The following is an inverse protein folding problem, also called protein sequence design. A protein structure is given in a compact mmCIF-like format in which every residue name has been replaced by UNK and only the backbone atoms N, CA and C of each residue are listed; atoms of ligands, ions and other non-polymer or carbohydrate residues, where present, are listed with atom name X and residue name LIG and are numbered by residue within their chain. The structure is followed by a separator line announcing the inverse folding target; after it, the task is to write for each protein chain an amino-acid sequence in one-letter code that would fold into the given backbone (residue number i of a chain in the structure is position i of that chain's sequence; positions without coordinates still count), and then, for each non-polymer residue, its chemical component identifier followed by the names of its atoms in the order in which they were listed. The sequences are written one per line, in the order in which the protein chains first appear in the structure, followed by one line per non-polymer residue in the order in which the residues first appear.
data_IF_202449815958
#
_entry.id   IF_202449815958
#
_cell.length_a   1.000
_cell.length_b   1.000
_cell.length_c   1.000
_cell.angle_alpha   90.00
_cell.angle_beta   90.00
_cell.angle_gamma   90.00
#
_symmetry.space_group_name_H-M   'P 1'
#
loop_
_entity.id
_entity.type
_entity.pdbx_description
1 polymer ?
2 non-polymer ?
3 non-polymer ?
4 non-polymer ?
5 non-polymer ?
6 water ?
#
# COMPACT_ATOMS: atom_id res chain seq x y z
N UNK A 3 -12.83 3.66 21.52
CA UNK A 3 -11.98 4.56 20.75
C UNK A 3 -11.10 5.34 21.71
N UNK A 4 -11.59 5.51 22.94
CA UNK A 4 -10.84 6.14 24.04
C UNK A 4 -9.95 7.28 23.58
N UNK A 5 -10.58 8.30 23.02
CA UNK A 5 -9.90 9.47 22.47
C UNK A 5 -9.65 10.52 23.55
N UNK A 6 -8.50 11.18 23.50
CA UNK A 6 -8.18 12.25 24.43
C UNK A 6 -9.10 13.45 24.21
N UNK A 7 -9.39 14.14 25.31
CA UNK A 7 -10.29 15.29 25.36
C UNK A 7 -10.12 16.30 24.23
N UNK A 8 -8.87 16.65 23.92
CA UNK A 8 -8.62 17.79 23.05
C UNK A 8 -8.86 17.55 21.56
N UNK A 9 -8.95 16.30 21.13
CA UNK A 9 -9.03 16.03 19.68
C UNK A 9 -10.27 16.65 19.05
N UNK A 10 -10.05 17.57 18.10
CA UNK A 10 -11.16 18.20 17.39
C UNK A 10 -11.93 17.22 16.52
N UNK A 11 -13.25 17.35 16.53
CA UNK A 11 -14.12 16.62 15.63
C UNK A 11 -15.01 17.59 14.89
N UNK A 12 -15.42 17.19 13.70
CA UNK A 12 -16.29 17.99 12.88
C UNK A 12 -17.68 17.41 13.01
N UNK A 13 -18.63 18.19 13.50
CA UNK A 13 -19.95 17.63 13.79
C UNK A 13 -21.11 18.42 13.20
N UNK A 14 -22.25 17.75 13.17
CA UNK A 14 -23.55 18.40 13.02
C UNK A 14 -24.33 18.22 14.31
N UNK A 15 -24.70 19.32 14.96
CA UNK A 15 -25.49 19.25 16.19
C UNK A 15 -26.87 19.84 15.96
N UNK A 16 -27.91 19.08 16.31
CA UNK A 16 -29.30 19.45 16.07
C UNK A 16 -29.54 20.05 14.68
N UNK A 17 -28.75 19.62 13.71
CA UNK A 17 -28.88 20.10 12.35
C UNK A 17 -27.85 21.12 11.88
N UNK A 18 -26.89 21.50 12.71
CA UNK A 18 -25.86 22.41 12.23
C UNK A 18 -24.43 22.06 12.59
N UNK A 19 -23.54 22.49 11.70
CA UNK A 19 -22.14 22.13 11.64
C UNK A 19 -21.29 22.97 12.58
N UNK A 20 -20.32 22.32 13.22
CA UNK A 20 -19.32 23.03 14.04
C UNK A 20 -18.11 22.14 14.26
N UNK A 21 -17.03 22.74 14.76
CA UNK A 21 -15.77 22.03 14.96
C UNK A 21 -15.33 22.18 16.41
N UNK A 22 -15.31 21.07 17.15
CA UNK A 22 -15.16 21.13 18.61
C UNK A 22 -14.25 20.05 19.19
N UNK A 23 -13.70 20.32 20.37
CA UNK A 23 -13.01 19.29 21.13
C UNK A 23 -13.97 18.16 21.50
N UNK A 24 -13.60 16.93 21.17
CA UNK A 24 -14.47 15.79 21.40
C UNK A 24 -14.87 15.68 22.88
N UNK A 25 -13.95 15.92 23.79
CA UNK A 25 -14.23 15.84 25.22
C UNK A 25 -15.23 16.88 25.67
N UNK A 26 -15.11 18.08 25.13
CA UNK A 26 -16.02 19.19 25.45
C UNK A 26 -17.46 18.87 25.06
N UNK A 27 -17.66 18.41 23.82
CA UNK A 27 -18.97 17.97 23.37
C UNK A 27 -19.57 16.89 24.27
N UNK A 28 -18.79 15.84 24.52
CA UNK A 28 -19.29 14.68 25.22
C UNK A 28 -19.59 14.98 26.69
N UNK A 29 -18.75 15.80 27.31
CA UNK A 29 -19.03 16.27 28.66
C UNK A 29 -20.36 17.01 28.71
N UNK A 30 -20.59 17.89 27.75
CA UNK A 30 -21.82 18.69 27.72
C UNK A 30 -23.05 17.80 27.52
N UNK A 31 -22.92 16.82 26.64
CA UNK A 31 -23.99 15.84 26.39
C UNK A 31 -24.36 15.02 27.62
N UNK A 32 -23.34 14.49 28.29
CA UNK A 32 -23.57 13.65 29.45
C UNK A 32 -24.16 14.46 30.59
N UNK A 33 -23.56 15.62 30.85
CA UNK A 33 -24.01 16.45 31.96
C UNK A 33 -25.43 16.99 31.76
N UNK A 34 -25.94 16.90 30.53
CA UNK A 34 -27.31 17.34 30.20
C UNK A 34 -28.27 16.18 29.96
N UNK A 35 -27.77 14.96 30.08
CA UNK A 35 -28.58 13.80 29.75
C UNK A 35 -29.33 13.25 30.97
N UNK A 36 -30.41 12.53 30.70
CA UNK A 36 -31.10 11.76 31.70
C UNK A 36 -31.09 10.31 31.24
N UNK A 37 -30.21 10.04 30.29
CA UNK A 37 -30.07 8.72 29.69
C UNK A 37 -28.66 8.20 29.89
N UNK A 38 -28.13 8.43 31.08
CA UNK A 38 -26.82 7.91 31.42
C UNK A 38 -26.95 6.53 31.99
N UNK A 39 -26.11 5.61 31.53
CA UNK A 39 -26.01 4.30 32.16
C UNK A 39 -24.54 4.02 32.40
N UNK A 40 -24.24 2.99 33.18
CA UNK A 40 -22.86 2.68 33.51
C UNK A 40 -22.46 1.25 33.18
N UNK A 41 -21.20 1.10 32.82
CA UNK A 41 -20.58 -0.21 32.63
C UNK A 41 -19.24 -0.17 33.35
N UNK A 42 -19.30 -0.20 34.67
CA UNK A 42 -18.11 -0.07 35.49
C UNK A 42 -17.63 1.37 35.50
N UNK A 43 -16.44 1.59 34.96
CA UNK A 43 -15.85 2.92 34.88
C UNK A 43 -16.45 3.71 33.73
N UNK A 44 -17.25 3.04 32.91
CA UNK A 44 -17.83 3.62 31.71
C UNK A 44 -19.15 4.35 31.96
N UNK A 45 -19.16 5.65 31.65
CA UNK A 45 -20.37 6.47 31.65
C UNK A 45 -20.89 6.61 30.21
N UNK A 46 -22.10 6.13 29.95
CA UNK A 46 -22.63 6.13 28.59
C UNK A 46 -23.92 6.91 28.50
N UNK A 47 -23.98 7.84 27.55
CA UNK A 47 -25.22 8.56 27.27
C UNK A 47 -25.63 8.35 25.85
N UNK A 48 -26.90 8.04 25.64
CA UNK A 48 -27.41 7.99 24.27
C UNK A 48 -27.74 9.43 23.89
N UNK A 49 -27.57 9.76 22.61
CA UNK A 49 -27.81 11.14 22.17
C UNK A 49 -28.61 11.24 20.87
N UNK A 50 -29.16 12.43 20.63
CA UNK A 50 -30.04 12.69 19.50
C UNK A 50 -29.56 13.90 18.70
N UNK A 51 -29.60 13.79 17.38
CA UNK A 51 -29.34 14.93 16.52
C UNK A 51 -27.88 15.29 16.40
N UNK A 52 -27.00 14.33 16.64
CA UNK A 52 -25.58 14.56 16.48
C UNK A 52 -24.98 13.66 15.42
N UNK A 53 -24.20 14.27 14.53
CA UNK A 53 -23.55 13.56 13.45
C UNK A 53 -22.07 13.92 13.41
N UNK A 54 -21.23 12.94 13.07
CA UNK A 54 -19.80 13.18 12.95
C UNK A 54 -19.31 12.75 11.57
N UNK A 55 -18.19 13.30 11.13
CA UNK A 55 -17.58 12.89 9.86
C UNK A 55 -17.00 11.49 10.03
N UNK A 56 -17.43 10.57 9.18
CA UNK A 56 -16.93 9.22 9.24
C UNK A 56 -16.87 8.65 7.84
N UNK A 57 -16.14 7.56 7.70
CA UNK A 57 -16.03 6.83 6.46
C UNK A 57 -17.06 5.68 6.44
N UNK A 58 -18.11 5.81 5.64
CA UNK A 58 -19.22 4.87 5.76
C UNK A 58 -19.07 3.58 4.96
N UNK A 59 -20.06 2.70 5.09
CA UNK A 59 -20.07 1.39 4.43
C UNK A 59 -20.09 1.47 2.89
N UNK A 60 -20.47 2.63 2.35
CA UNK A 60 -20.45 2.84 0.91
C UNK A 60 -19.15 3.51 0.47
N UNK A 61 -18.15 3.43 1.33
CA UNK A 61 -16.80 3.95 1.05
C UNK A 61 -16.71 5.47 0.90
N UNK A 62 -17.55 6.22 1.62
CA UNK A 62 -17.52 7.68 1.50
C UNK A 62 -17.38 8.42 2.83
N UNK A 63 -16.65 9.52 2.81
CA UNK A 63 -16.56 10.42 3.96
C UNK A 63 -17.76 11.36 4.01
N UNK A 64 -18.59 11.14 5.01
CA UNK A 64 -19.90 11.77 5.13
C UNK A 64 -20.28 11.98 6.60
N UNK A 65 -21.20 12.89 6.87
CA UNK A 65 -21.80 12.98 8.19
C UNK A 65 -22.62 11.72 8.48
N UNK A 66 -22.35 11.10 9.63
CA UNK A 66 -23.05 9.88 10.06
C UNK A 66 -23.54 10.05 11.49
N UNK A 67 -24.78 9.60 11.75
CA UNK A 67 -25.38 9.64 13.09
C UNK A 67 -24.52 9.02 14.18
N UNK A 68 -24.40 9.72 15.29
CA UNK A 68 -23.82 9.16 16.52
C UNK A 68 -24.99 8.66 17.37
N UNK A 69 -24.92 7.42 17.83
CA UNK A 69 -26.02 6.85 18.59
C UNK A 69 -25.87 7.12 20.08
N UNK A 70 -24.64 7.01 20.57
CA UNK A 70 -24.35 7.26 21.97
C UNK A 70 -22.92 7.78 22.14
N UNK A 71 -22.66 8.41 23.28
CA UNK A 71 -21.31 8.85 23.60
C UNK A 71 -20.93 8.30 24.97
N UNK A 72 -19.64 8.24 25.25
CA UNK A 72 -19.22 7.74 26.54
C UNK A 72 -17.85 8.27 26.91
N UNK A 73 -17.50 8.13 28.17
CA UNK A 73 -16.21 8.53 28.70
C UNK A 73 -15.84 7.58 29.82
N UNK A 74 -14.54 7.46 30.10
CA UNK A 74 -14.07 6.72 31.27
C UNK A 74 -12.75 7.32 31.73
N UNK A 75 -12.44 7.20 33.04
CA UNK A 75 -11.17 7.71 33.55
C UNK A 75 -9.99 6.91 33.01
N UNK A 76 -8.89 7.61 32.73
CA UNK A 76 -7.68 6.95 32.27
C UNK A 76 -6.46 7.59 32.92
N UNK A 77 -5.48 6.76 33.26
CA UNK A 77 -4.29 7.22 33.96
C UNK A 77 -3.24 7.78 33.02
N UNK A 78 -2.97 7.07 31.94
CA UNK A 78 -1.88 7.44 31.05
C UNK A 78 -2.28 7.35 29.58
N UNK A 79 -1.62 8.16 28.76
CA UNK A 79 -1.72 7.99 27.32
C UNK A 79 -0.36 8.14 26.70
N UNK A 80 -0.16 7.48 25.56
CA UNK A 80 1.10 7.55 24.85
C UNK A 80 1.05 8.68 23.85
N UNK A 81 2.07 9.52 23.86
CA UNK A 81 2.24 10.49 22.79
C UNK A 81 3.30 10.00 21.82
N UNK A 82 2.89 9.68 20.60
CA UNK A 82 3.81 9.29 19.55
C UNK A 82 4.21 10.50 18.74
N UNK A 83 5.52 10.74 18.61
CA UNK A 83 5.99 11.87 17.81
C UNK A 83 6.85 11.35 16.67
N UNK A 84 6.49 11.72 15.44
CA UNK A 84 7.21 11.26 14.26
C UNK A 84 7.88 12.42 13.53
N UNK A 85 8.67 12.09 12.50
CA UNK A 85 9.34 13.11 11.66
C UNK A 85 8.38 14.23 11.24
N UNK A 86 8.89 15.45 11.22
CA UNK A 86 8.06 16.61 10.89
C UNK A 86 7.25 17.09 12.09
N UNK A 87 7.57 16.54 13.25
CA UNK A 87 6.88 16.86 14.49
C UNK A 87 5.36 16.68 14.40
N UNK A 88 4.93 15.65 13.68
CA UNK A 88 3.56 15.17 13.75
C UNK A 88 3.44 14.32 15.02
N UNK A 89 2.30 14.41 15.68
CA UNK A 89 2.13 13.68 16.93
C UNK A 89 0.68 13.36 17.24
N UNK A 90 0.48 12.31 18.03
CA UNK A 90 -0.87 11.89 18.40
C UNK A 90 -0.83 11.35 19.83
N UNK A 91 -1.91 11.56 20.57
CA UNK A 91 -2.03 11.01 21.92
C UNK A 91 -3.11 9.94 21.98
N UNK A 92 -2.72 8.71 22.31
CA UNK A 92 -3.70 7.62 22.36
C UNK A 92 -3.47 6.72 23.56
N UNK A 93 -4.52 5.98 23.93
CA UNK A 93 -4.41 5.01 24.99
C UNK A 93 -3.68 3.76 24.51
N UNK A 94 -3.31 2.94 25.48
CA UNK A 94 -2.44 1.79 25.27
C UNK A 94 -3.03 0.77 24.31
N UNK A 95 -4.35 0.66 24.32
CA UNK A 95 -5.01 -0.40 23.57
C UNK A 95 -5.20 -0.08 22.09
N UNK A 96 -4.45 0.89 21.58
CA UNK A 96 -4.55 1.20 20.15
C UNK A 96 -3.38 0.63 19.39
N UNK A 97 -3.62 0.30 18.12
CA UNK A 97 -2.54 -0.22 17.29
C UNK A 97 -2.40 0.64 16.04
N UNK A 98 -1.20 0.64 15.46
CA UNK A 98 -0.91 1.44 14.29
C UNK A 98 -0.07 0.67 13.29
N UNK A 99 -0.31 0.92 12.00
CA UNK A 99 0.45 0.25 10.96
C UNK A 99 1.92 0.60 11.06
N UNK A 100 2.72 -0.45 11.20
CA UNK A 100 4.16 -0.31 11.38
C UNK A 100 4.87 -1.25 10.40
N UNK A 101 6.08 -0.90 9.99
CA UNK A 101 6.89 -1.85 9.25
C UNK A 101 7.62 -2.75 10.23
N UNK A 102 7.29 -4.03 10.20
CA UNK A 102 7.94 -4.98 11.09
C UNK A 102 8.23 -6.21 10.26
N UNK A 103 9.50 -6.65 10.29
CA UNK A 103 9.93 -7.77 9.47
C UNK A 103 9.45 -7.61 8.02
N UNK A 104 9.80 -6.47 7.37
CA UNK A 104 9.62 -6.39 5.91
C UNK A 104 8.16 -6.20 5.46
N UNK A 105 7.24 -6.22 6.41
CA UNK A 105 5.82 -6.04 6.12
C UNK A 105 5.19 -4.87 6.88
N UNK A 106 4.04 -4.40 6.40
CA UNK A 106 3.21 -3.46 7.16
C UNK A 106 2.21 -4.24 8.02
N UNK A 107 2.29 -4.06 9.33
CA UNK A 107 1.42 -4.77 10.25
C UNK A 107 0.94 -3.85 11.35
N UNK A 108 -0.24 -4.13 11.92
CA UNK A 108 -0.68 -3.32 13.06
C UNK A 108 0.10 -3.64 14.32
N UNK A 109 0.67 -2.63 14.96
CA UNK A 109 1.39 -2.83 16.23
C UNK A 109 0.79 -1.98 17.36
N UNK A 110 0.51 -2.61 18.51
CA UNK A 110 0.06 -1.87 19.70
C UNK A 110 1.02 -0.72 20.02
N UNK A 111 0.47 0.39 20.50
CA UNK A 111 1.28 1.60 20.70
C UNK A 111 2.32 1.43 21.81
N UNK A 112 2.05 0.52 22.74
CA UNK A 112 2.97 0.30 23.86
C UNK A 112 4.10 -0.66 23.47
N UNK A 113 4.02 -1.22 22.28
CA UNK A 113 5.07 -2.09 21.77
C UNK A 113 5.90 -1.40 20.69
N UNK A 114 5.56 -0.15 20.42
CA UNK A 114 6.33 0.66 19.47
C UNK A 114 7.65 1.09 20.08
N UNK A 115 8.65 1.31 19.22
CA UNK A 115 9.97 1.75 19.64
C UNK A 115 10.43 2.93 18.80
N UNK A 116 11.23 3.81 19.39
CA UNK A 116 11.84 4.91 18.64
C UNK A 116 12.58 4.32 17.44
N UNK A 117 12.48 4.96 16.28
CA UNK A 117 13.08 4.42 15.08
C UNK A 117 12.12 3.57 14.25
N UNK A 118 11.04 3.11 14.86
CA UNK A 118 10.01 2.37 14.13
C UNK A 118 9.48 3.21 12.98
N UNK A 119 9.13 2.55 11.89
CA UNK A 119 8.55 3.24 10.74
C UNK A 119 7.04 3.07 10.71
N UNK A 120 6.32 4.17 10.90
CA UNK A 120 4.87 4.16 10.84
C UNK A 120 4.39 4.48 9.43
N UNK A 121 3.25 3.90 9.07
CA UNK A 121 2.63 4.24 7.80
C UNK A 121 1.44 5.15 8.08
N UNK A 122 1.54 6.40 7.65
CA UNK A 122 0.46 7.34 7.86
C UNK A 122 -0.27 7.57 6.56
N UNK A 123 -1.57 7.84 6.65
CA UNK A 123 -2.29 8.25 5.48
C UNK A 123 -1.82 9.66 5.12
N UNK A 124 -1.88 9.99 3.83
CA UNK A 124 -1.54 11.34 3.41
C UNK A 124 -2.79 12.21 3.50
N UNK A 125 -3.14 12.61 4.71
CA UNK A 125 -4.30 13.46 4.91
C UNK A 125 -4.12 14.32 6.13
N UNK A 126 -4.99 15.30 6.29
CA UNK A 126 -4.86 16.25 7.38
C UNK A 126 -5.40 15.68 8.68
N UNK A 127 -6.48 14.90 8.59
CA UNK A 127 -7.16 14.40 9.79
C UNK A 127 -6.75 12.98 10.18
N UNK A 128 -6.81 12.67 11.48
CA UNK A 128 -6.63 11.29 11.91
C UNK A 128 -7.92 10.49 11.75
N UNK A 129 -7.81 9.18 11.71
CA UNK A 129 -8.98 8.32 11.74
C UNK A 129 -8.89 7.33 12.89
N UNK A 130 -9.97 7.24 13.67
CA UNK A 130 -10.08 6.26 14.72
C UNK A 130 -11.03 5.17 14.27
N UNK A 131 -10.57 3.93 14.19
CA UNK A 131 -11.38 2.91 13.56
C UNK A 131 -11.45 1.58 14.32
N UNK A 132 -12.57 0.89 14.14
CA UNK A 132 -12.75 -0.44 14.72
C UNK A 132 -12.56 -1.52 13.67
N UNK A 133 -12.45 -1.12 12.40
CA UNK A 133 -12.24 -2.06 11.31
C UNK A 133 -11.15 -1.58 10.35
N UNK A 134 -10.61 -2.49 9.56
CA UNK A 134 -9.51 -2.14 8.64
C UNK A 134 -10.02 -1.39 7.42
N UNK A 135 -9.52 -0.18 7.22
CA UNK A 135 -9.97 0.64 6.11
C UNK A 135 -8.83 1.30 5.31
N UNK A 136 -7.59 1.17 5.78
CA UNK A 136 -6.46 1.55 4.94
C UNK A 136 -6.57 0.73 3.67
N UNK A 137 -6.07 1.26 2.55
CA UNK A 137 -6.05 0.58 1.25
C UNK A 137 -7.48 0.49 0.65
N UNK A 138 -8.45 0.86 1.46
CA UNK A 138 -9.86 0.79 1.12
C UNK A 138 -10.44 2.20 1.05
N UNK A 139 -9.72 3.11 1.70
CA UNK A 139 -9.85 4.53 1.43
C UNK A 139 -8.93 4.88 0.26
N UNK A 140 -9.31 5.86 -0.56
CA UNK A 140 -8.49 6.22 -1.73
C UNK A 140 -7.42 7.23 -1.35
N UNK A 141 -6.42 6.76 -0.61
CA UNK A 141 -5.40 7.64 -0.06
C UNK A 141 -3.97 7.25 -0.45
N UNK A 142 -3.09 8.24 -0.50
CA UNK A 142 -1.66 7.98 -0.57
C UNK A 142 -1.18 7.75 0.86
N UNK A 143 -0.04 7.06 1.00
CA UNK A 143 0.51 6.76 2.31
C UNK A 143 1.94 7.27 2.41
N UNK A 144 2.34 7.68 3.60
CA UNK A 144 3.69 8.17 3.79
C UNK A 144 4.34 7.42 4.95
N UNK A 145 5.66 7.35 4.94
CA UNK A 145 6.40 6.54 5.91
C UNK A 145 7.29 7.41 6.78
N UNK A 146 7.00 7.41 8.08
CA UNK A 146 7.65 8.35 8.98
C UNK A 146 8.18 7.63 10.23
N UNK A 147 9.45 7.91 10.55
CA UNK A 147 10.08 7.33 11.74
C UNK A 147 9.54 7.96 13.02
N UNK A 148 9.35 7.14 14.04
CA UNK A 148 9.03 7.63 15.36
C UNK A 148 10.25 8.34 15.96
N UNK A 149 10.06 9.57 16.46
CA UNK A 149 11.14 10.29 17.13
C UNK A 149 11.07 10.10 18.64
N UNK A 150 9.91 10.40 19.22
CA UNK A 150 9.70 10.22 20.66
C UNK A 150 8.51 9.33 20.93
N UNK A 151 8.53 8.69 22.09
CA UNK A 151 7.36 8.05 22.67
C UNK A 151 7.27 8.48 24.14
N UNK A 152 6.35 9.38 24.43
CA UNK A 152 6.24 9.93 25.76
C UNK A 152 5.00 9.41 26.45
N UNK A 153 5.07 9.21 27.76
CA UNK A 153 3.85 8.92 28.51
C UNK A 153 3.38 10.22 29.14
N UNK A 154 2.13 10.56 28.87
CA UNK A 154 1.57 11.83 29.33
C UNK A 154 0.24 11.62 30.03
N UNK A 155 -0.27 12.68 30.64
CA UNK A 155 -1.57 12.66 31.29
C UNK A 155 -2.62 13.10 30.31
N UNK A 156 -3.79 12.45 30.36
CA UNK A 156 -4.93 12.89 29.55
C UNK A 156 -5.30 14.31 29.93
N UNK A 157 -5.71 15.12 28.95
CA UNK A 157 -6.04 16.52 29.21
C UNK A 157 -7.08 16.66 30.32
N UNK A 158 -8.07 15.76 30.33
CA UNK A 158 -9.17 15.85 31.29
C UNK A 158 -9.09 14.83 32.42
N UNK A 159 -8.34 13.75 32.19
CA UNK A 159 -8.33 12.63 33.13
C UNK A 159 -9.32 11.60 32.65
N UNK A 160 -9.90 11.85 31.48
CA UNK A 160 -10.86 10.95 30.85
C UNK A 160 -10.49 10.73 29.37
N UNK A 161 -10.90 9.59 28.83
CA UNK A 161 -10.82 9.32 27.40
C UNK A 161 -12.23 9.15 26.88
N UNK A 162 -12.45 9.39 25.59
CA UNK A 162 -13.81 9.53 25.09
C UNK A 162 -14.15 8.64 23.89
N UNK A 163 -15.43 8.32 23.77
CA UNK A 163 -15.94 7.39 22.75
C UNK A 163 -17.18 7.93 22.03
N UNK A 164 -17.22 7.75 20.73
CA UNK A 164 -18.46 7.93 19.99
C UNK A 164 -18.87 6.56 19.48
N UNK A 165 -20.17 6.31 19.38
CA UNK A 165 -20.65 5.12 18.72
C UNK A 165 -21.29 5.53 17.41
N UNK A 166 -20.67 5.11 16.31
CA UNK A 166 -21.14 5.43 14.99
C UNK A 166 -21.51 4.13 14.27
N UNK A 167 -22.81 3.83 14.24
CA UNK A 167 -23.33 2.66 13.50
C UNK A 167 -23.04 2.71 12.01
N UNK A 168 -22.91 1.54 11.39
CA UNK A 168 -22.72 1.43 9.94
C UNK A 168 -21.49 2.18 9.44
N UNK A 169 -20.50 2.34 10.31
CA UNK A 169 -19.23 2.97 9.93
C UNK A 169 -18.13 2.51 10.87
N UNK A 170 -18.43 2.52 12.18
CA UNK A 170 -17.50 2.07 13.20
C UNK A 170 -16.10 2.67 13.07
N UNK A 171 -16.06 3.93 12.64
CA UNK A 171 -14.87 4.76 12.67
C UNK A 171 -15.36 6.20 12.79
N UNK A 172 -14.44 7.13 13.05
CA UNK A 172 -14.75 8.54 12.86
C UNK A 172 -13.48 9.36 12.70
N UNK A 173 -13.65 10.56 12.19
CA UNK A 173 -12.54 11.45 11.94
C UNK A 173 -12.39 12.36 13.15
N UNK A 174 -11.17 12.45 13.68
CA UNK A 174 -10.90 13.27 14.85
C UNK A 174 -9.40 13.52 14.97
N UNK A 175 -9.02 14.78 15.15
CA UNK A 175 -7.63 15.12 15.35
C UNK A 175 -6.91 15.30 14.04
N UNK A 176 -5.65 15.70 14.13
CA UNK A 176 -4.86 16.03 12.95
C UNK A 176 -3.59 15.21 12.86
N UNK A 177 -3.19 14.85 11.64
CA UNK A 177 -1.90 14.22 11.45
C UNK A 177 -1.86 13.23 10.31
N UNK A 178 -2.91 12.42 10.21
CA UNK A 178 -2.96 11.39 9.18
C UNK A 178 -2.74 10.02 9.79
N UNK A 179 -2.79 9.95 11.11
CA UNK A 179 -2.69 8.65 11.77
C UNK A 179 -3.97 7.87 11.57
N UNK A 180 -3.86 6.56 11.43
CA UNK A 180 -5.03 5.70 11.54
C UNK A 180 -4.88 4.83 12.78
N UNK A 181 -5.76 5.05 13.74
CA UNK A 181 -5.67 4.35 15.02
C UNK A 181 -6.69 3.24 15.08
N UNK A 182 -6.21 2.00 15.22
CA UNK A 182 -7.10 0.86 15.33
C UNK A 182 -7.28 0.43 16.78
N UNK A 183 -8.54 0.21 17.19
CA UNK A 183 -8.80 -0.41 18.48
C UNK A 183 -8.13 -1.77 18.53
N UNK A 184 -7.65 -2.16 19.71
CA UNK A 184 -6.87 -3.38 19.81
C UNK A 184 -6.88 -3.94 21.23
N UNK B 2 10.82 -1.16 -24.44
CA UNK B 2 9.63 -1.63 -23.75
C UNK B 2 9.99 -2.58 -22.63
N UNK B 3 9.54 -3.82 -22.76
CA UNK B 3 9.78 -4.82 -21.71
C UNK B 3 11.25 -5.18 -21.63
N UNK B 4 11.88 -5.41 -22.78
CA UNK B 4 13.29 -5.74 -22.85
C UNK B 4 13.71 -6.74 -21.78
N UNK B 5 13.12 -7.94 -21.81
CA UNK B 5 13.36 -8.95 -20.78
C UNK B 5 14.59 -9.79 -21.12
N UNK B 6 15.34 -10.17 -20.11
CA UNK B 6 16.50 -11.02 -20.35
C UNK B 6 16.08 -12.43 -20.77
N UNK B 7 16.90 -13.04 -21.61
CA UNK B 7 16.68 -14.37 -22.17
C UNK B 7 16.19 -15.42 -21.17
N UNK B 8 16.80 -15.47 -20.00
CA UNK B 8 16.57 -16.59 -19.08
C UNK B 8 15.26 -16.56 -18.32
N UNK B 9 14.61 -15.41 -18.25
CA UNK B 9 13.38 -15.29 -17.44
C UNK B 9 12.27 -16.21 -17.94
N UNK B 10 11.86 -17.15 -17.07
CA UNK B 10 10.81 -18.12 -17.42
C UNK B 10 9.43 -17.49 -17.55
N UNK B 11 8.67 -17.92 -18.56
CA UNK B 11 7.28 -17.52 -18.69
C UNK B 11 6.38 -18.75 -18.71
N UNK B 12 5.13 -18.54 -18.34
CA UNK B 12 4.13 -19.57 -18.36
C UNK B 12 3.22 -19.34 -19.54
N UNK B 13 3.18 -20.29 -20.47
CA UNK B 13 2.43 -20.10 -21.68
C UNK B 13 1.51 -21.28 -21.98
N UNK B 14 0.48 -20.98 -22.75
CA UNK B 14 -0.39 -22.01 -23.30
C UNK B 14 -0.14 -21.97 -24.80
N UNK B 15 0.16 -23.12 -25.40
CA UNK B 15 0.53 -23.12 -26.82
C UNK B 15 -0.29 -24.12 -27.64
N UNK B 16 0.02 -25.40 -27.52
CA UNK B 16 -0.75 -26.43 -28.22
C UNK B 16 -1.74 -27.09 -27.28
N UNK B 17 -2.42 -26.28 -26.47
CA UNK B 17 -3.32 -26.79 -25.46
C UNK B 17 -2.56 -27.27 -24.24
N UNK B 18 -1.24 -27.30 -24.37
CA UNK B 18 -0.38 -27.64 -23.25
C UNK B 18 0.10 -26.39 -22.54
N UNK B 19 0.28 -26.48 -21.23
CA UNK B 19 0.84 -25.37 -20.46
C UNK B 19 2.33 -25.61 -20.23
N UNK B 20 3.15 -24.75 -20.84
CA UNK B 20 4.59 -24.90 -20.76
C UNK B 20 5.22 -23.75 -19.99
N UNK B 21 6.36 -24.05 -19.36
CA UNK B 21 7.15 -23.03 -18.68
C UNK B 21 8.51 -23.00 -19.36
N UNK B 22 8.81 -21.86 -19.99
CA UNK B 22 9.98 -21.75 -20.87
C UNK B 22 10.71 -20.42 -20.67
N UNK B 23 12.00 -20.41 -21.01
CA UNK B 23 12.74 -19.16 -21.06
C UNK B 23 12.15 -18.27 -22.14
N UNK B 24 11.91 -17.00 -21.81
CA UNK B 24 11.25 -16.10 -22.74
C UNK B 24 12.07 -15.94 -24.03
N UNK B 25 13.38 -15.97 -23.93
CA UNK B 25 14.22 -15.79 -25.11
C UNK B 25 14.27 -17.03 -25.95
N UNK B 26 14.19 -18.19 -25.32
CA UNK B 26 14.15 -19.44 -26.06
C UNK B 26 12.91 -19.49 -26.96
N UNK B 27 11.77 -19.13 -26.41
CA UNK B 27 10.52 -19.10 -27.17
C UNK B 27 10.60 -18.16 -28.37
N UNK B 28 11.01 -16.94 -28.10
CA UNK B 28 10.96 -15.87 -29.08
C UNK B 28 11.99 -16.09 -30.21
N UNK B 29 13.16 -16.60 -29.83
CA UNK B 29 14.14 -17.07 -30.81
C UNK B 29 13.56 -18.14 -31.72
N UNK B 30 12.82 -19.08 -31.16
CA UNK B 30 12.24 -20.15 -31.96
C UNK B 30 11.15 -19.61 -32.89
N UNK B 31 10.35 -18.67 -32.39
CA UNK B 31 9.31 -18.07 -33.21
C UNK B 31 9.91 -17.29 -34.38
N UNK B 32 10.88 -16.45 -34.07
CA UNK B 32 11.49 -15.59 -35.08
C UNK B 32 12.28 -16.39 -36.11
N UNK B 33 13.04 -17.39 -35.66
CA UNK B 33 13.82 -18.20 -36.57
C UNK B 33 12.94 -18.97 -37.58
N UNK B 34 11.68 -19.15 -37.23
CA UNK B 34 10.76 -19.94 -38.04
C UNK B 34 9.68 -19.10 -38.71
N UNK B 35 9.73 -17.79 -38.51
CA UNK B 35 8.72 -16.93 -39.09
C UNK B 35 9.02 -16.62 -40.56
N UNK B 36 7.99 -16.31 -41.34
CA UNK B 36 8.18 -15.88 -42.72
C UNK B 36 7.71 -14.45 -42.92
N UNK B 37 7.18 -13.87 -41.85
CA UNK B 37 6.83 -12.47 -41.83
C UNK B 37 7.47 -11.73 -40.66
N UNK B 38 8.79 -11.75 -40.61
CA UNK B 38 9.52 -10.87 -39.73
C UNK B 38 9.47 -9.46 -40.26
N UNK B 39 9.36 -8.45 -39.39
CA UNK B 39 9.59 -7.08 -39.83
C UNK B 39 10.62 -6.40 -38.92
N UNK B 40 11.11 -5.24 -39.34
CA UNK B 40 12.11 -4.54 -38.57
C UNK B 40 11.69 -3.12 -38.26
N UNK B 41 11.97 -2.70 -37.03
CA UNK B 41 11.83 -1.31 -36.64
C UNK B 41 13.12 -0.92 -35.96
N UNK B 42 14.04 -0.38 -36.75
CA UNK B 42 15.39 -0.11 -36.27
C UNK B 42 16.07 -1.40 -35.88
N UNK B 43 16.57 -1.45 -34.64
CA UNK B 43 17.25 -2.62 -34.13
C UNK B 43 16.26 -3.71 -33.70
N UNK B 44 14.98 -3.35 -33.64
CA UNK B 44 13.92 -4.29 -33.31
C UNK B 44 13.61 -5.25 -34.46
N UNK B 45 13.60 -6.54 -34.12
CA UNK B 45 13.17 -7.60 -35.01
C UNK B 45 11.87 -8.17 -34.45
N UNK B 46 10.78 -7.99 -35.20
CA UNK B 46 9.42 -8.32 -34.72
C UNK B 46 8.78 -9.39 -35.59
N UNK B 47 8.15 -10.36 -34.95
CA UNK B 47 7.46 -11.44 -35.64
C UNK B 47 6.03 -11.60 -35.16
N UNK B 48 5.08 -11.73 -36.09
CA UNK B 48 3.72 -12.09 -35.69
C UNK B 48 3.71 -13.55 -35.22
N UNK B 49 2.78 -13.90 -34.35
CA UNK B 49 2.69 -15.29 -33.93
C UNK B 49 1.24 -15.70 -33.70
N UNK B 50 0.97 -17.00 -33.85
CA UNK B 50 -0.37 -17.53 -33.63
C UNK B 50 -0.36 -18.62 -32.57
N UNK B 51 -1.45 -18.73 -31.80
CA UNK B 51 -1.64 -19.87 -30.92
C UNK B 51 -0.84 -19.83 -29.63
N UNK B 52 -0.38 -18.65 -29.26
CA UNK B 52 0.35 -18.52 -28.00
C UNK B 52 -0.35 -17.54 -27.07
N UNK B 53 -0.52 -17.97 -25.82
CA UNK B 53 -1.04 -17.13 -24.75
C UNK B 53 -0.07 -17.14 -23.59
N UNK B 54 -0.02 -16.06 -22.82
CA UNK B 54 0.90 -15.93 -21.69
C UNK B 54 0.14 -15.50 -20.44
N UNK B 55 0.63 -15.90 -19.27
CA UNK B 55 0.05 -15.46 -18.00
C UNK B 55 0.29 -13.97 -17.81
N UNK B 56 -0.80 -13.24 -17.59
CA UNK B 56 -0.76 -11.81 -17.34
C UNK B 56 -1.90 -11.42 -16.43
N UNK B 57 -1.85 -10.21 -15.86
CA UNK B 57 -2.96 -9.64 -15.09
C UNK B 57 -4.02 -9.02 -16.00
N UNK B 58 -5.29 -9.39 -15.81
CA UNK B 58 -6.34 -8.71 -16.59
C UNK B 58 -6.95 -7.55 -15.81
N UNK B 59 -8.16 -7.16 -16.20
CA UNK B 59 -8.87 -6.04 -15.59
C UNK B 59 -8.96 -6.18 -14.07
N UNK B 60 -9.27 -7.39 -13.61
CA UNK B 60 -9.49 -7.63 -12.20
C UNK B 60 -8.24 -8.00 -11.43
N UNK B 61 -7.08 -7.70 -12.00
CA UNK B 61 -5.79 -8.05 -11.40
C UNK B 61 -5.77 -9.53 -11.03
N UNK B 62 -6.26 -10.36 -11.94
CA UNK B 62 -6.21 -11.82 -11.79
C UNK B 62 -5.41 -12.45 -12.92
N UNK B 63 -4.60 -13.44 -12.59
CA UNK B 63 -3.82 -14.17 -13.58
C UNK B 63 -4.73 -14.90 -14.52
N UNK B 64 -4.56 -14.64 -15.82
CA UNK B 64 -5.26 -15.37 -16.87
C UNK B 64 -4.31 -15.54 -18.04
N UNK B 65 -4.47 -16.62 -18.80
CA UNK B 65 -3.80 -16.72 -20.08
C UNK B 65 -4.37 -15.67 -21.02
N UNK B 66 -3.51 -14.77 -21.48
CA UNK B 66 -3.88 -13.71 -22.43
C UNK B 66 -3.18 -13.92 -23.76
N UNK B 67 -3.88 -13.66 -24.87
CA UNK B 67 -3.31 -13.77 -26.23
C UNK B 67 -2.06 -12.92 -26.44
N UNK B 68 -1.08 -13.50 -27.13
CA UNK B 68 0.10 -12.77 -27.57
C UNK B 68 0.01 -12.56 -29.10
N UNK B 69 0.17 -11.33 -29.57
CA UNK B 69 -0.02 -11.04 -31.00
C UNK B 69 1.27 -10.99 -31.80
N UNK B 70 2.37 -10.67 -31.13
CA UNK B 70 3.67 -10.66 -31.79
C UNK B 70 4.76 -10.73 -30.74
N UNK B 71 5.97 -11.06 -31.17
CA UNK B 71 7.11 -11.11 -30.27
C UNK B 71 8.24 -10.31 -30.89
N UNK B 72 9.18 -9.86 -30.08
CA UNK B 72 10.30 -9.10 -30.61
C UNK B 72 11.56 -9.27 -29.78
N UNK B 73 12.68 -8.93 -30.40
CA UNK B 73 13.99 -8.92 -29.74
C UNK B 73 14.85 -7.78 -30.29
N UNK B 74 15.76 -7.27 -29.45
CA UNK B 74 16.75 -6.28 -29.90
C UNK B 74 18.04 -6.43 -29.11
N UNK B 75 19.18 -6.14 -29.76
CA UNK B 75 20.50 -6.20 -29.12
C UNK B 75 20.59 -5.27 -27.93
N UNK B 76 21.13 -5.78 -26.84
CA UNK B 76 21.41 -4.98 -25.65
C UNK B 76 22.82 -5.31 -25.14
N UNK B 77 23.57 -4.28 -24.71
CA UNK B 77 24.94 -4.49 -24.25
C UNK B 77 25.07 -4.68 -22.74
N UNK B 78 24.24 -4.00 -21.96
CA UNK B 78 24.39 -4.03 -20.51
C UNK B 78 23.06 -4.13 -19.77
N UNK B 79 23.07 -4.89 -18.68
CA UNK B 79 21.91 -4.96 -17.81
C UNK B 79 22.32 -4.72 -16.36
N UNK B 80 21.35 -4.37 -15.52
CA UNK B 80 21.58 -4.16 -14.10
C UNK B 80 21.06 -5.33 -13.28
N UNK B 81 21.94 -5.96 -12.52
CA UNK B 81 21.52 -6.96 -11.56
C UNK B 81 21.26 -6.29 -10.21
N UNK B 82 19.99 -6.24 -9.81
CA UNK B 82 19.61 -5.72 -8.51
C UNK B 82 19.51 -6.87 -7.52
N UNK B 83 20.20 -6.77 -6.38
CA UNK B 83 20.10 -7.79 -5.33
C UNK B 83 19.52 -7.17 -4.06
N UNK B 84 18.48 -7.79 -3.51
CA UNK B 84 17.88 -7.27 -2.29
C UNK B 84 18.01 -8.30 -1.15
N UNK B 85 17.67 -7.89 0.06
CA UNK B 85 17.82 -8.78 1.21
C UNK B 85 17.01 -10.06 1.02
N UNK B 86 17.56 -11.17 1.49
CA UNK B 86 17.01 -12.48 1.18
C UNK B 86 17.61 -13.00 -0.12
N UNK B 87 18.57 -12.25 -0.64
CA UNK B 87 19.25 -12.57 -1.88
C UNK B 87 18.29 -12.84 -3.04
N UNK B 88 17.15 -12.17 -3.07
CA UNK B 88 16.33 -12.13 -4.27
C UNK B 88 17.02 -11.21 -5.26
N UNK B 89 17.00 -11.55 -6.53
CA UNK B 89 17.63 -10.69 -7.50
C UNK B 89 16.90 -10.67 -8.83
N UNK B 90 17.06 -9.58 -9.55
CA UNK B 90 16.48 -9.45 -10.88
C UNK B 90 17.50 -8.82 -11.81
N UNK B 91 17.38 -9.11 -13.10
CA UNK B 91 18.30 -8.61 -14.10
C UNK B 91 17.50 -7.80 -15.11
N UNK B 92 17.70 -6.48 -15.18
CA UNK B 92 16.91 -5.64 -16.07
C UNK B 92 17.69 -4.53 -16.76
N UNK B 93 17.17 -4.08 -17.88
CA UNK B 93 17.78 -3.00 -18.65
C UNK B 93 17.57 -1.67 -17.95
N UNK B 94 18.39 -0.71 -18.34
CA UNK B 94 18.48 0.60 -17.71
C UNK B 94 17.16 1.36 -17.64
N UNK B 95 16.33 1.18 -18.67
CA UNK B 95 15.15 2.00 -18.84
C UNK B 95 14.02 1.68 -17.86
N UNK B 96 14.11 0.57 -17.15
CA UNK B 96 13.05 0.16 -16.23
C UNK B 96 12.99 0.97 -14.94
N UNK B 97 11.81 1.02 -14.34
CA UNK B 97 11.60 1.67 -13.05
C UNK B 97 10.98 0.70 -12.06
N UNK B 98 11.31 0.87 -10.78
CA UNK B 98 10.74 0.05 -9.72
C UNK B 98 10.33 0.92 -8.52
N UNK B 99 9.30 0.49 -7.80
CA UNK B 99 8.80 1.28 -6.67
C UNK B 99 9.80 1.29 -5.52
N UNK B 100 10.16 2.49 -5.09
CA UNK B 100 11.15 2.68 -4.04
C UNK B 100 10.61 3.65 -3.00
N UNK B 101 11.09 3.56 -1.75
CA UNK B 101 10.82 4.64 -0.81
C UNK B 101 11.76 5.81 -1.03
N UNK B 102 11.20 6.96 -1.40
CA UNK B 102 11.99 8.17 -1.54
C UNK B 102 11.24 9.32 -0.90
N UNK B 103 11.93 10.06 -0.02
CA UNK B 103 11.31 11.18 0.68
C UNK B 103 9.99 10.77 1.33
N UNK B 104 10.02 9.64 2.05
CA UNK B 104 8.90 9.14 2.84
C UNK B 104 7.71 8.64 2.03
N UNK B 105 7.87 8.53 0.71
CA UNK B 105 6.78 8.07 -0.14
C UNK B 105 7.25 6.96 -1.07
N UNK B 106 6.30 6.19 -1.58
CA UNK B 106 6.59 5.18 -2.58
C UNK B 106 6.53 5.80 -3.97
N UNK B 107 7.63 5.77 -4.72
CA UNK B 107 7.67 6.35 -6.06
C UNK B 107 8.45 5.46 -7.01
N UNK B 108 8.08 5.47 -8.31
CA UNK B 108 8.90 4.73 -9.27
C UNK B 108 10.26 5.38 -9.49
N UNK B 109 11.34 4.64 -9.31
CA UNK B 109 12.68 5.17 -9.56
C UNK B 109 13.37 4.34 -10.64
N UNK B 110 14.02 5.02 -11.57
CA UNK B 110 14.77 4.35 -12.64
C UNK B 110 15.87 3.49 -12.05
N UNK B 111 16.07 2.32 -12.63
CA UNK B 111 16.99 1.33 -12.10
C UNK B 111 18.42 1.88 -12.01
N UNK B 112 18.77 2.80 -12.90
CA UNK B 112 20.14 3.33 -12.92
C UNK B 112 20.29 4.49 -11.93
N UNK B 113 19.22 4.80 -11.21
CA UNK B 113 19.30 5.80 -10.17
C UNK B 113 19.14 5.17 -8.79
N UNK B 114 19.11 3.85 -8.75
CA UNK B 114 18.97 3.16 -7.46
C UNK B 114 20.30 3.15 -6.70
N UNK B 115 20.22 3.09 -5.38
CA UNK B 115 21.42 3.07 -4.56
C UNK B 115 21.37 1.90 -3.59
N UNK B 116 22.53 1.34 -3.27
CA UNK B 116 22.61 0.32 -2.23
C UNK B 116 21.98 0.90 -0.96
N UNK B 117 21.08 0.17 -0.36
CA UNK B 117 20.41 0.67 0.83
C UNK B 117 19.00 1.17 0.57
N UNK B 118 18.69 1.47 -0.69
CA UNK B 118 17.33 1.85 -1.07
C UNK B 118 16.35 0.76 -0.65
N UNK B 119 15.17 1.16 -0.20
CA UNK B 119 14.13 0.21 0.15
C UNK B 119 13.19 0.02 -1.02
N UNK B 120 13.19 -1.17 -1.60
CA UNK B 120 12.27 -1.48 -2.70
C UNK B 120 10.98 -2.09 -2.18
N UNK B 121 9.90 -1.83 -2.89
CA UNK B 121 8.61 -2.37 -2.54
C UNK B 121 8.30 -3.51 -3.51
N UNK B 122 8.33 -4.73 -3.01
CA UNK B 122 8.05 -5.88 -3.84
C UNK B 122 6.65 -6.36 -3.55
N UNK B 123 6.10 -7.16 -4.46
CA UNK B 123 4.85 -7.85 -4.17
C UNK B 123 5.18 -9.13 -3.41
N UNK B 124 4.26 -9.62 -2.60
CA UNK B 124 4.54 -10.84 -1.85
C UNK B 124 4.21 -12.09 -2.68
N UNK B 125 4.22 -11.95 -4.00
CA UNK B 125 4.03 -13.10 -4.88
C UNK B 125 5.37 -13.70 -5.29
N UNK B 126 5.31 -14.89 -5.87
CA UNK B 126 6.49 -15.62 -6.32
C UNK B 126 7.01 -15.10 -7.68
N UNK B 127 6.11 -14.59 -8.50
CA UNK B 127 6.46 -14.18 -9.87
C UNK B 127 6.75 -12.69 -10.01
N UNK B 128 7.63 -12.34 -10.94
CA UNK B 128 7.86 -10.94 -11.31
C UNK B 128 6.82 -10.51 -12.34
N UNK B 129 6.48 -9.23 -12.34
CA UNK B 129 5.58 -8.66 -13.36
C UNK B 129 6.31 -7.58 -14.15
N UNK B 130 6.26 -7.71 -15.47
CA UNK B 130 6.70 -6.64 -16.37
C UNK B 130 5.47 -5.92 -16.91
N UNK B 131 5.40 -4.61 -16.77
CA UNK B 131 4.15 -3.90 -17.07
C UNK B 131 4.35 -2.53 -17.75
N UNK B 132 3.35 -2.12 -18.54
CA UNK B 132 3.30 -0.78 -19.15
C UNK B 132 2.40 0.17 -18.38
N UNK B 133 1.37 -0.39 -17.75
CA UNK B 133 0.41 0.34 -16.95
C UNK B 133 0.81 0.26 -15.46
N UNK B 134 0.09 0.98 -14.61
CA UNK B 134 0.34 0.87 -13.17
C UNK B 134 -0.67 -0.08 -12.52
N UNK B 135 -0.16 -1.16 -11.93
CA UNK B 135 -1.04 -2.21 -11.42
C UNK B 135 -0.86 -2.58 -9.93
N UNK B 136 0.17 -2.04 -9.28
CA UNK B 136 0.29 -2.18 -7.83
C UNK B 136 -0.95 -1.55 -7.18
N UNK B 137 -1.28 -2.03 -5.98
CA UNK B 137 -2.49 -1.65 -5.23
C UNK B 137 -3.73 -2.16 -6.01
N UNK B 138 -3.79 -1.84 -7.29
CA UNK B 138 -4.71 -2.47 -8.24
C UNK B 138 -4.54 -3.99 -8.17
N UNK B 139 -3.30 -4.44 -8.01
CA UNK B 139 -2.99 -5.84 -7.81
C UNK B 139 -3.38 -6.29 -6.41
N UNK B 140 -4.26 -7.29 -6.35
CA UNK B 140 -4.69 -7.85 -5.07
C UNK B 140 -3.56 -8.62 -4.39
N UNK B 141 -2.72 -7.90 -3.66
CA UNK B 141 -1.52 -8.50 -3.08
C UNK B 141 -0.99 -7.66 -1.91
N UNK B 142 -0.34 -8.33 -0.96
CA UNK B 142 0.43 -7.64 0.07
C UNK B 142 1.76 -7.20 -0.53
N UNK B 143 2.44 -6.29 0.15
CA UNK B 143 3.74 -5.81 -0.30
C UNK B 143 4.80 -6.02 0.76
N UNK B 144 6.02 -6.33 0.32
CA UNK B 144 7.13 -6.42 1.25
C UNK B 144 8.12 -5.32 0.95
N UNK B 145 8.91 -4.95 1.96
CA UNK B 145 9.85 -3.84 1.85
C UNK B 145 11.27 -4.37 2.06
N UNK B 146 12.06 -4.37 1.00
CA UNK B 146 13.38 -4.99 1.05
C UNK B 146 14.46 -4.03 0.56
N UNK B 147 15.53 -3.94 1.35
CA UNK B 147 16.67 -3.08 1.03
C UNK B 147 17.51 -3.66 -0.09
N UNK B 148 18.02 -2.78 -0.96
CA UNK B 148 18.97 -3.22 -1.97
C UNK B 148 20.34 -3.50 -1.32
N UNK B 149 20.87 -4.69 -1.57
CA UNK B 149 22.20 -5.08 -1.10
C UNK B 149 23.28 -4.79 -2.13
N UNK B 150 22.94 -4.96 -3.40
CA UNK B 150 23.91 -4.86 -4.48
C UNK B 150 23.27 -4.40 -5.78
N UNK B 151 24.04 -3.64 -6.57
CA UNK B 151 23.68 -3.26 -7.92
C UNK B 151 24.87 -3.54 -8.83
N UNK B 152 24.74 -4.56 -9.67
CA UNK B 152 25.85 -5.00 -10.50
C UNK B 152 25.54 -4.81 -11.97
N UNK B 153 26.47 -4.24 -12.72
CA UNK B 153 26.35 -4.23 -14.17
C UNK B 153 26.79 -5.59 -14.68
N UNK B 154 25.92 -6.23 -15.43
CA UNK B 154 26.18 -7.55 -15.96
C UNK B 154 25.84 -7.57 -17.44
N UNK B 155 26.30 -8.60 -18.13
CA UNK B 155 25.93 -8.78 -19.53
C UNK B 155 24.61 -9.52 -19.62
N UNK B 156 23.76 -9.13 -20.58
CA UNK B 156 22.57 -9.94 -20.83
C UNK B 156 22.96 -11.36 -21.21
N UNK B 157 22.15 -12.32 -20.78
CA UNK B 157 22.41 -13.74 -21.03
C UNK B 157 22.69 -14.06 -22.50
N UNK B 158 22.02 -13.38 -23.43
CA UNK B 158 22.15 -13.70 -24.85
C UNK B 158 22.63 -12.54 -25.71
N UNK B 159 22.73 -11.35 -25.12
CA UNK B 159 23.11 -10.16 -25.88
C UNK B 159 21.89 -9.47 -26.47
N UNK B 160 20.73 -10.10 -26.27
CA UNK B 160 19.45 -9.59 -26.74
C UNK B 160 18.49 -9.47 -25.55
N UNK B 161 17.51 -8.57 -25.67
CA UNK B 161 16.40 -8.49 -24.70
C UNK B 161 15.09 -8.69 -25.46
N UNK B 162 14.05 -9.13 -24.76
CA UNK B 162 12.86 -9.68 -25.43
C UNK B 162 11.53 -9.07 -25.01
N UNK B 163 10.61 -8.96 -25.98
CA UNK B 163 9.28 -8.40 -25.78
C UNK B 163 8.16 -9.35 -26.24
N UNK B 164 7.08 -9.40 -25.45
CA UNK B 164 5.84 -10.01 -25.88
C UNK B 164 4.84 -8.90 -26.07
N UNK B 165 4.04 -8.98 -27.12
CA UNK B 165 2.96 -8.02 -27.28
C UNK B 165 1.67 -8.66 -26.81
N UNK B 166 1.18 -8.17 -25.69
CA UNK B 166 -0.05 -8.65 -25.09
C UNK B 166 -1.10 -7.55 -25.20
N UNK B 167 -2.01 -7.66 -26.18
CA UNK B 167 -2.99 -6.59 -26.35
C UNK B 167 -3.86 -6.37 -25.13
N UNK B 168 -4.11 -5.09 -24.82
CA UNK B 168 -4.96 -4.66 -23.71
C UNK B 168 -4.33 -4.86 -22.33
N UNK B 169 -3.91 -6.09 -22.03
CA UNK B 169 -3.37 -6.37 -20.70
C UNK B 169 -2.09 -5.56 -20.41
N UNK B 170 -1.24 -5.40 -21.42
CA UNK B 170 -0.01 -4.60 -21.32
C UNK B 170 0.87 -4.97 -20.11
N UNK B 171 0.95 -6.26 -19.83
CA UNK B 171 1.83 -6.79 -18.80
C UNK B 171 1.91 -8.28 -19.01
N UNK B 172 2.91 -8.91 -18.42
CA UNK B 172 2.94 -10.37 -18.32
C UNK B 172 3.84 -10.80 -17.18
N UNK B 173 3.66 -12.05 -16.73
CA UNK B 173 4.52 -12.64 -15.72
C UNK B 173 5.77 -13.21 -16.36
N UNK B 174 6.95 -12.84 -15.85
CA UNK B 174 8.20 -13.45 -16.28
C UNK B 174 9.23 -13.41 -15.17
N UNK B 175 9.80 -14.57 -14.85
CA UNK B 175 10.83 -14.62 -13.81
C UNK B 175 10.19 -14.71 -12.45
N UNK B 176 11.03 -14.76 -11.41
CA UNK B 176 10.56 -14.96 -10.04
C UNK B 176 11.22 -14.02 -9.04
N UNK B 177 10.50 -13.71 -7.96
CA UNK B 177 11.01 -12.83 -6.94
C UNK B 177 9.93 -11.94 -6.39
N UNK B 178 9.02 -11.51 -7.26
CA UNK B 178 7.96 -10.61 -6.83
C UNK B 178 8.29 -9.16 -7.13
N UNK B 179 9.31 -8.93 -7.94
CA UNK B 179 9.59 -7.58 -8.44
C UNK B 179 8.50 -7.14 -9.39
N UNK B 180 8.19 -5.84 -9.41
CA UNK B 180 7.38 -5.33 -10.49
C UNK B 180 8.18 -4.33 -11.30
N UNK B 181 8.40 -4.68 -12.56
CA UNK B 181 9.27 -3.91 -13.42
C UNK B 181 8.43 -3.03 -14.37
N UNK B 182 8.57 -1.71 -14.21
CA UNK B 182 7.80 -0.76 -15.02
C UNK B 182 8.63 -0.25 -16.20
N UNK B 183 8.10 -0.44 -17.41
CA UNK B 183 8.74 0.12 -18.61
C UNK B 183 8.84 1.62 -18.46
N UNK B 184 9.99 2.17 -18.82
CA UNK B 184 10.22 3.59 -18.67
C UNK B 184 11.35 4.04 -19.59
X LIG C 1 13.14 15.41 12.40
X LIG C 1 13.15 16.38 10.27
X LIG C 1 11.75 15.92 12.65
X LIG C 1 11.75 16.91 10.50
X LIG C 1 13.41 15.22 11.03
X LIG C 1 11.44 17.06 11.87
X LIG D 1 11.55 5.52 4.89
X LIG D 1 13.41 5.61 6.32
X LIG D 1 10.98 6.75 5.56
X LIG D 1 12.83 6.84 6.99
X LIG D 1 12.95 5.47 4.99
X LIG D 1 11.42 6.87 6.89
X LIG E 1 -6.04 24.43 24.09
X LIG E 1 -7.48 26.24 24.49
X LIG E 1 -6.28 24.56 22.59
X LIG E 1 -7.67 26.42 23.00
X LIG E 1 -6.23 25.64 24.79
X LIG E 1 -7.50 25.22 22.30
X LIG F 1 -29.94 14.42 22.92
X LIG F 1 -29.05 14.28 25.06
X LIG F 1 -28.66 15.01 22.39
X LIG F 1 -27.78 14.95 24.58
X LIG F 1 -29.70 13.58 24.01
X LIG F 1 -27.95 15.71 23.39
X LIG G 1 -14.58 14.31 32.17
X LIG G 1 -15.11 14.27 30.86
X LIG G 1 -14.16 15.74 32.50
X LIG G 1 -15.23 16.40 33.13
X LIG G 1 -12.98 15.68 33.47
X LIG G 1 -12.94 16.87 34.24
X LIG H 1 -16.68 -2.01 38.68
X LIG H 1 -17.90 -2.55 38.22
X LIG H 1 -16.80 -0.48 38.74
X LIG H 1 -18.17 -0.13 38.68
X LIG H 1 -16.18 0.04 40.03
X LIG H 1 -16.14 1.45 40.00
X LIG I 1 7.81 14.75 4.90
X LIG I 1 7.31 14.23 3.69
X LIG I 1 6.67 15.25 5.80
X LIG I 1 5.44 14.75 5.33
X LIG I 1 6.93 14.79 7.23
X LIG I 1 5.87 15.18 8.08
X LIG J 1 -16.89 14.31 36.64
X LIG K 1 -24.16 6.23 11.57
X LIG L 1 11.58 -4.43 8.43
X LIG M 1 6.31 -6.16 19.09
X LIG N 1 11.58 -4.91 12.06
X LIG O 1 -6.51 -0.38 27.47
X LIG P 1 20.70 -10.31 3.64
X LIG P 1 19.93 -11.38 5.57
X LIG P 1 20.42 -11.57 2.83
X LIG P 1 19.63 -12.63 4.77
X LIG P 1 19.86 -10.22 4.76
X LIG P 1 20.43 -12.73 3.63
X LIG Q 1 12.19 -2.47 5.84
X LIG Q 1 13.85 -1.18 6.86
X LIG Q 1 13.22 -3.52 5.50
X LIG Q 1 14.88 -2.25 6.57
X LIG Q 1 12.56 -1.73 6.99
X LIG Q 1 14.54 -3.02 5.44
X LIG R 1 15.45 -0.53 -23.33
X LIG R 1 16.21 -1.67 -23.75
X LIG R 1 17.59 -1.31 -24.29
X LIG R 1 18.17 -0.40 -23.30
X LIG R 1 17.43 0.79 -22.89
X LIG R 1 16.08 0.72 -23.61
X LIG R 1 19.59 -0.51 -22.98
X LIG R 1 20.39 -0.11 -24.23
X LIG R 1 22.04 -0.24 -23.95
X LIG R 1 22.51 0.90 -23.13
X LIG R 1 22.75 -0.25 -25.25
X LIG R 1 22.34 -1.49 -23.23
X LIG S 1 -10.80 -9.14 -18.83
X LIG S 1 -10.08 -7.98 -18.50
X LIG S 1 -9.93 -10.04 -19.71
X LIG S 1 -10.07 -9.69 -21.07
X LIG S 1 -10.32 -11.49 -19.50
X LIG S 1 -9.83 -12.27 -20.57
X LIG T 1 18.27 -14.59 -12.20
X LIG T 1 17.17 -14.33 -11.34
X LIG T 1 18.99 -13.28 -12.49
X LIG T 1 18.36 -12.24 -11.78
X LIG T 1 20.45 -13.38 -12.05
X LIG T 1 21.08 -12.12 -12.16
X LIG U 1 27.73 -11.59 -16.43
X LIG U 1 28.35 -10.37 -16.78
X LIG U 1 27.53 -11.66 -14.92
X LIG U 1 26.86 -12.85 -14.58
X LIG U 1 28.88 -11.60 -14.21
X LIG U 1 29.47 -10.34 -14.39
X LIG V 1 21.73 -19.18 -26.68
X LIG V 1 21.37 -18.00 -27.40
X LIG V 1 22.18 -18.81 -25.27
X LIG V 1 21.73 -17.51 -24.96
X LIG V 1 21.60 -19.78 -24.25
X LIG V 1 21.85 -19.28 -22.96
X LIG W 1 -7.68 -27.86 -22.86
X LIG W 1 -6.99 -28.19 -24.03
X LIG W 1 -7.27 -26.46 -22.42
X LIG W 1 -8.42 -25.70 -22.11
X LIG W 1 -6.35 -26.52 -21.19
X LIG W 1 -5.01 -26.83 -21.54
X LIG X 1 20.94 -16.43 -31.31
X LIG X 1 20.26 -17.21 -32.27
X LIG X 1 19.93 -15.74 -30.40
X LIG X 1 20.21 -15.95 -29.03
X LIG X 1 19.85 -14.25 -30.68
X LIG X 1 19.10 -13.66 -29.64
X LIG Y 1 11.26 8.85 -13.31
X LIG Y 1 10.79 7.56 -12.93
X LIG Y 1 12.46 9.26 -12.44
X LIG Y 1 12.02 10.08 -11.38
X LIG Y 1 13.12 8.02 -11.86
X LIG Y 1 14.35 8.36 -11.25
X LIG Z 1 -2.86 -12.99 -7.78
X LIG Z 1 -3.95 -12.10 -7.65
X LIG Z 1 -1.90 -12.75 -6.63
X LIG Z 1 -2.58 -12.19 -5.54
X LIG Z 1 -0.85 -11.75 -7.11
X LIG Z 1 0.19 -11.61 -6.16
X LIG AA 1 13.78 -12.37 4.09
X LIG AA 1 13.59 -11.94 2.77
X LIG AA 1 14.35 -11.23 4.93
X LIG AA 1 13.73 -11.17 6.19
X LIG AA 1 15.87 -11.40 5.10
X LIG AA 1 16.36 -10.32 5.88
X LIG BA 1 25.63 1.95 -9.45
X LIG BA 1 24.77 1.96 -10.58
X LIG BA 1 24.99 2.71 -8.30
X LIG BA 1 24.81 1.85 -7.18
X LIG BA 1 25.87 3.89 -7.88
X LIG BA 1 25.41 4.37 -6.64
X LIG CA 1 22.13 -20.78 -19.71
X LIG CA 1 22.10 -19.56 -18.98
X LIG CA 1 22.06 -21.95 -18.74
X LIG CA 1 21.23 -21.64 -17.65
X LIG CA 1 21.49 -23.19 -19.45
X LIG CA 1 21.00 -24.10 -18.49
X LIG DA 1 5.12 4.25 -13.82
X LIG EA 1 14.85 8.78 0.96
X LIG FA 1 -6.49 -23.52 -19.10
X LIG GA 1 18.61 6.09 1.30
#
# INVERSE_FOLDING_TARGET
GGYAVDYNEPIIIKENGEIKVVKIGELIDKIIENSENIRREGILEIAKCKGIEVIAFNSNYKFKFMPVSEVSRHPVSEMFEIVVEGNKKVRVTRSHSVFTIRDNEVVPIRVDELKVGDILVLAKRITNIYTNRKLEKLINSDFIFLKIKEINKVEPTSGYAYDLTVPNAENFVAGFGGFVLHNA
GGYAVDYNEPIIIKENGEIKVVKIGELIDKIIENSENIRREGILEIAKCKGIEVIAFNSNYKFKFMPVSEVSRHPVSEMFEIVVEGNKKVRVTRSHSVFTIRDNEVVPIRVDELKVGDILVLAKRITNIYTNRKLEKLINSDFIFLKIKEINKVEPTSGYAYDLTVPNAENFVAGFGGFVLHNA
DIO C1 C2 C1' C2' O1 O1'
DIO C1 C2 C1' C2' O1 O1'
DIO C1 C2 C1' C2' O1 O1'
DIO C1 C2 C1' C2' O1 O1'
GOL C1 O1 C2 O2 C3 O3
GOL C1 O1 C2 O2 C3 O3
GOL C1 O1 C2 O2 C3 O3
NH4 N
NH4 N
NH4 N
NH4 N
NH4 N
NH4 N
DIO C1 C2 C1' C2' O1 O1'
DIO C1 C2 C1' C2' O1 O1'
MES O1 C2 C3 N4 C5 C6 C7 C8 S O1S O2S O3S
GOL C1 O1 C2 O2 C3 O3
GOL C1 O1 C2 O2 C3 O3
GOL C1 O1 C2 O2 C3 O3
GOL C1 O1 C2 O2 C3 O3
GOL C1 O1 C2 O2 C3 O3
GOL C1 O1 C2 O2 C3 O3
GOL C1 O1 C2 O2 C3 O3
GOL C1 O1 C2 O2 C3 O3
GOL C1 O1 C2 O2 C3 O3
GOL C1 O1 C2 O2 C3 O3
GOL C1 O1 C2 O2 C3 O3
NH4 N
NH4 N
NH4 N
NH4 N
#
